data_IF_492913447173
#
_entry.id   IF_492913447173
#
_cell.length_a   1.000
_cell.length_b   1.000
_cell.length_c   1.000
_cell.angle_alpha   90.00
_cell.angle_beta   90.00
_cell.angle_gamma   90.00
#
_symmetry.space_group_name_H-M   'P 1'
#
loop_
_entity.id
_entity.type
_entity.pdbx_description
1 polymer ?
#
# COMPACT_ATOMS: atom_id res chain seq x y z
N UNK A 1 -24.31 4.07 -10.29
CA UNK A 1 -23.27 4.05 -9.36
C UNK A 1 -24.37 4.08 -7.70
N UNK A 2 -24.75 2.95 -7.40
CA UNK A 2 -25.17 3.74 -5.86
C UNK A 2 -24.00 3.30 -5.09
N UNK A 3 -23.81 4.84 -4.88
CA UNK A 3 -23.27 5.24 -4.19
C UNK A 3 -22.92 4.59 -2.08
N UNK A 4 -22.18 3.56 -1.77
CA UNK A 4 -22.73 3.21 -0.58
C UNK A 4 -21.40 3.26 0.70
N UNK A 5 -22.26 4.43 1.75
CA UNK A 5 -21.07 4.53 2.76
C UNK A 5 -20.14 3.40 3.24
N UNK A 6 -19.35 3.53 4.01
CA UNK A 6 -18.68 2.58 4.44
C UNK A 6 -19.63 1.66 5.28
N UNK A 7 -20.36 2.32 6.45
CA UNK A 7 -21.47 1.62 7.14
C UNK A 7 -22.35 0.82 6.63
N UNK A 8 -22.61 1.55 5.40
CA UNK A 8 -23.69 0.73 4.75
C UNK A 8 -23.37 -0.82 4.05
N UNK A 9 -22.32 -0.57 3.56
CA UNK A 9 -21.03 -1.88 3.03
C UNK A 9 -20.92 -2.57 4.09
N UNK A 10 -20.63 -2.42 5.13
CA UNK A 10 -20.42 -3.36 6.49
C UNK A 10 -21.42 -4.07 6.71
N UNK A 11 -22.64 -3.43 6.76
CA UNK A 11 -24.05 -3.50 7.52
C UNK A 11 -24.24 -4.88 6.19
N UNK A 12 -24.24 -4.92 4.84
CA UNK A 12 -24.74 -5.18 3.78
C UNK A 12 -23.97 -7.09 4.33
N UNK A 13 -22.05 -6.31 4.02
CA UNK A 13 -21.55 -8.00 4.71
C UNK A 13 -21.60 -8.81 5.51
N UNK A 14 -21.94 -8.03 7.26
CA UNK A 14 -23.10 -8.32 7.94
C UNK A 14 -24.37 -9.60 7.78
N UNK A 15 -25.08 -8.54 7.27
CA UNK A 15 -25.98 -9.76 6.81
C UNK A 15 -25.86 -11.04 5.95
N UNK A 16 -25.27 -10.86 4.65
CA UNK A 16 -24.80 -11.80 4.05
C UNK A 16 -23.51 -13.12 4.31
N UNK A 17 -22.75 -12.48 5.97
CA UNK A 17 -22.20 -13.73 6.25
C UNK A 17 -22.14 -14.43 7.87
N UNK A 18 -22.81 -13.47 8.67
CA UNK A 18 -23.45 -12.91 9.60
C UNK A 18 -22.15 -12.11 10.68
N UNK A 19 -22.47 -11.88 11.94
CA UNK A 19 -22.03 -10.83 12.38
C UNK A 19 -20.31 -10.67 12.88
N UNK A 20 -19.89 -11.88 13.35
CA UNK A 20 -18.78 -12.26 13.36
C UNK A 20 -17.82 -12.32 12.17
N UNK A 21 -18.05 -12.66 10.83
CA UNK A 21 -17.65 -12.86 9.56
C UNK A 21 -17.54 -11.85 8.90
N UNK A 22 -19.03 -10.94 8.93
CA UNK A 22 -19.32 -9.60 7.99
C UNK A 22 -18.18 -9.01 8.32
N UNK A 23 -18.39 -8.96 9.80
CA UNK A 23 -17.38 -7.52 10.62
C UNK A 23 -16.15 -7.76 10.07
N UNK A 24 -15.30 -8.58 10.25
CA UNK A 24 -13.75 -9.03 10.12
C UNK A 24 -13.72 -9.17 8.94
N UNK A 25 -14.44 -9.08 7.55
CA UNK A 25 -14.03 -9.37 6.53
C UNK A 25 -14.03 -8.25 5.81
N UNK A 26 -15.08 -7.26 6.61
CA UNK A 26 -15.11 -5.44 5.73
C UNK A 26 -14.16 -5.15 6.53
N UNK A 27 -13.61 -5.15 7.92
CA UNK A 27 -12.13 -4.50 8.26
C UNK A 27 -11.41 -4.84 7.18
N UNK A 28 -11.03 -6.11 7.23
CA UNK A 28 -9.99 -6.67 6.72
C UNK A 28 -9.92 -5.85 4.82
N UNK A 29 -11.45 -5.90 4.18
CA UNK A 29 -11.32 -5.12 2.71
C UNK A 29 -10.70 -3.69 2.72
N UNK A 30 -11.32 -2.96 3.95
CA UNK A 30 -10.64 -1.39 3.65
C UNK A 30 -9.30 -1.56 4.02
N UNK A 31 -9.08 -2.36 4.87
CA UNK A 31 -7.27 -2.32 5.24
C UNK A 31 -6.80 -2.56 4.04
N UNK A 32 -7.24 -3.79 3.16
CA UNK A 32 -6.40 -4.29 1.92
C UNK A 32 -7.04 -3.23 1.09
N UNK A 33 -7.93 -2.86 0.33
CA UNK A 33 -8.22 -1.68 -0.46
C UNK A 33 -6.70 -0.44 0.16
N UNK A 34 -7.16 0.04 1.30
CA UNK A 34 -5.83 1.10 1.38
C UNK A 34 -4.24 0.91 1.18
N UNK A 35 -4.26 -0.58 1.74
CA UNK A 35 -2.70 -0.92 1.65
C UNK A 35 -2.22 -0.80 -0.95
N UNK A 36 -3.72 -1.24 -0.82
CA UNK A 36 -3.46 -1.42 -2.82
C UNK A 36 -3.49 0.26 -3.04
N UNK A 37 -3.93 1.17 -3.00
CA UNK A 37 -4.33 2.34 -2.81
C UNK A 37 -2.30 2.89 -2.61
N UNK A 38 -2.04 2.61 -1.58
CA UNK A 38 -0.52 3.27 -1.19
C UNK A 38 0.32 2.67 -1.97
N UNK A 39 0.49 1.50 -2.89
CA UNK A 39 1.25 0.96 -3.16
C UNK A 39 0.88 1.54 -4.79
N UNK A 40 0.04 1.49 -5.03
CA UNK A 40 -0.54 2.30 -6.65
C UNK A 40 0.26 4.02 -6.54
N UNK A 41 0.27 4.84 -5.37
CA UNK A 41 0.87 5.60 -5.83
C UNK A 41 2.33 5.78 -5.87
N UNK A 42 2.87 4.50 -5.02
CA UNK A 42 4.60 4.27 -5.07
C UNK A 42 4.87 3.91 -6.48
N UNK A 43 4.13 2.84 -7.21
CA UNK A 43 4.62 2.58 -8.32
C UNK A 43 4.41 3.77 -9.93
N UNK A 44 3.22 4.62 -9.52
CA UNK A 44 2.93 5.79 -10.19
C UNK A 44 4.23 6.61 -10.41
N UNK A 45 5.02 6.78 -9.12
CA UNK A 45 5.99 7.95 -8.51
C UNK A 45 7.01 7.73 -9.01
N UNK A 46 7.46 5.98 -8.35
CA UNK A 46 8.70 5.54 -8.55
C UNK A 46 8.85 4.58 -9.42
N UNK A 47 7.83 3.69 -9.92
CA UNK A 47 7.93 2.16 -10.36
C UNK A 47 7.77 2.33 -12.03
N UNK A 48 7.20 3.43 -12.53
CA UNK A 48 6.56 3.23 -13.92
C UNK A 48 7.53 3.87 -14.88
N UNK A 49 8.38 4.68 -14.84
CA UNK A 49 9.20 5.34 -15.67
C UNK A 49 10.06 6.89 -15.33
N UNK A 50 11.34 6.31 -16.07
CA UNK A 50 12.53 6.91 -15.77
C UNK A 50 12.52 8.67 -15.74
N UNK A 51 11.63 8.60 -16.65
CA UNK A 51 11.59 10.28 -16.94
C UNK A 51 10.70 10.72 -15.97
N UNK A 52 9.85 10.31 -14.79
CA UNK A 52 8.49 10.58 -13.55
C UNK A 52 10.25 10.70 -12.37
N UNK A 53 11.10 9.80 -12.34
CA UNK A 53 12.28 9.95 -11.52
C UNK A 53 13.05 11.24 -11.43
N UNK A 54 13.48 11.35 -13.09
CA UNK A 54 14.32 12.49 -13.56
C UNK A 54 13.44 13.96 -13.27
N UNK A 55 12.33 13.91 -13.39
CA UNK A 55 11.06 15.00 -13.01
C UNK A 55 11.28 15.19 -11.03
N UNK A 56 11.13 14.11 -10.62
CA UNK A 56 10.93 14.20 -9.12
C UNK A 56 12.11 14.47 -8.29
N UNK A 57 13.34 13.92 -8.95
CA UNK A 57 14.71 14.30 -8.41
C UNK A 57 15.51 16.16 -8.80
N UNK A 58 14.80 16.38 -9.92
CA UNK A 58 14.69 18.12 -9.91
C UNK A 58 13.98 18.83 -9.46
N UNK A 59 12.93 18.44 -9.25
CA UNK A 59 11.75 19.11 -8.55
C UNK A 59 12.03 19.81 -7.02
N UNK A 60 12.31 18.26 -6.37
CA UNK A 60 12.56 18.00 -4.81
C UNK A 60 12.84 17.04 -4.37
N UNK A 61 14.50 16.38 -4.57
CA UNK A 61 15.09 15.14 -4.28
C UNK A 61 15.26 14.85 -3.01
N UNK A 62 15.31 15.62 -2.01
CA UNK A 62 15.39 15.05 -0.69
C UNK A 62 14.10 14.94 -0.15
N UNK A 63 12.93 15.62 -0.91
CA UNK A 63 11.56 15.37 -0.45
C UNK A 63 11.41 13.83 -0.94
N UNK A 64 11.42 13.88 -2.45
CA UNK A 64 11.39 12.51 -3.02
C UNK A 64 11.95 11.26 -2.29
N UNK A 65 12.98 11.07 -1.83
CA UNK A 65 13.76 10.50 -1.50
C UNK A 65 13.08 9.52 -0.52
N UNK A 66 12.60 10.92 0.85
CA UNK A 66 12.29 10.33 2.01
C UNK A 66 10.74 9.80 1.73
N UNK A 67 10.17 10.41 0.37
CA UNK A 67 8.77 9.57 0.59
C UNK A 67 8.48 8.27 -0.44
N UNK A 68 9.85 8.22 -0.99
CA UNK A 68 9.96 6.66 -1.67
C UNK A 68 10.52 6.11 -0.34
N UNK A 69 11.46 5.91 0.39
CA UNK A 69 11.53 5.17 1.46
C UNK A 69 10.81 4.58 2.22
N UNK A 70 9.62 5.93 2.79
CA UNK A 70 8.29 5.54 4.08
C UNK A 70 7.23 4.92 3.43
N UNK A 71 7.03 5.03 1.55
CA UNK A 71 6.16 4.87 1.38
C UNK A 71 6.16 3.18 0.90
N UNK A 72 7.55 2.94 0.60
CA UNK A 72 7.92 1.92 0.59
C UNK A 72 7.57 0.28 1.98
N UNK A 73 8.44 0.98 3.24
CA UNK A 73 8.62 1.05 4.55
C UNK A 73 7.26 0.25 4.78
N UNK A 74 6.01 1.92 4.81
CA UNK A 74 4.88 1.79 5.02
C UNK A 74 4.13 0.98 4.54
N UNK A 75 4.12 0.32 3.23
CA UNK A 75 3.79 -0.59 2.49
C UNK A 75 3.66 -2.34 2.92
N UNK A 76 5.35 -2.25 3.16
CA UNK A 76 5.54 -3.35 4.01
C UNK A 76 5.00 -3.76 5.07
N UNK A 77 5.04 -2.58 6.30
CA UNK A 77 4.46 -2.58 7.37
C UNK A 77 2.87 -3.37 7.52
N UNK A 78 1.88 -2.38 6.43
CA UNK A 78 1.05 -2.81 6.30
C UNK A 78 0.45 -4.29 5.89
N UNK A 79 1.24 -4.68 5.11
CA UNK A 79 1.05 -6.11 4.34
C UNK A 79 1.58 -7.47 5.80
N UNK A 80 2.68 -7.02 6.07
CA UNK A 80 2.82 -7.83 7.41
C UNK A 80 1.79 -7.84 8.27
N UNK A 81 1.10 -6.71 9.23
CA UNK A 81 0.26 -6.55 10.24
C UNK A 81 -1.06 -7.38 9.30
N UNK A 82 -1.54 -7.36 7.83
CA UNK A 82 -2.33 -7.72 7.55
C UNK A 82 -2.31 -9.65 7.67
N UNK A 83 -1.42 -10.21 7.55
CA UNK A 83 -0.27 -11.47 7.85
C UNK A 83 -0.37 -11.85 8.79
N UNK A 84 0.27 -11.23 10.08
CA UNK A 84 0.32 -11.73 11.38
C UNK A 84 -0.67 -12.50 12.12
N UNK A 85 -0.32 -13.40 13.19
CA UNK A 85 -1.28 -14.49 14.11
C UNK A 85 -2.14 -13.92 13.93
N UNK A 86 -3.15 -14.59 14.22
CA UNK A 86 -4.78 -13.80 14.51
C UNK A 86 -4.86 -13.46 16.05
N UNK A 87 -3.99 -13.97 16.59
CA UNK A 87 -3.74 -13.53 18.26
C UNK A 87 -1.78 -13.56 18.85
N UNK A 88 -1.35 -12.35 18.99
CA UNK A 88 -0.57 -11.94 19.23
C UNK A 88 -0.45 -11.68 21.11
N UNK A 89 0.65 -11.82 21.96
CA UNK A 89 0.98 -11.43 23.22
C UNK A 89 0.16 -12.21 24.40
N UNK A 90 -0.18 -10.99 25.43
CA UNK A 90 -1.52 -11.60 26.39
C UNK A 90 -2.53 -12.40 26.14
N UNK A 91 -2.91 -13.22 26.80
CA UNK A 91 -4.86 -13.30 26.63
C UNK A 91 -5.49 -12.52 26.20
N UNK A 92 -6.16 -12.70 25.01
CA UNK A 92 -7.41 -11.85 24.70
C UNK A 92 -7.35 -10.85 23.71
N UNK A 93 -5.69 -10.62 23.09
CA UNK A 93 -5.50 -9.66 22.10
C UNK A 93 -5.43 -10.30 20.79
N UNK A 94 -6.63 -9.97 20.05
CA UNK A 94 -6.62 -10.08 18.73
C UNK A 94 -6.28 -9.01 17.79
N UNK A 95 -5.75 -9.80 16.53
CA UNK A 95 -5.20 -8.73 15.42
C UNK A 95 -6.45 -8.91 14.29
N UNK A 96 -6.33 -7.59 13.58
CA UNK A 96 -7.15 -7.57 12.24
C UNK A 96 -6.39 -8.22 11.38
N UNK A 97 -6.39 -9.60 11.12
CA UNK A 97 -6.12 -10.58 10.47
C UNK A 97 -6.58 -11.68 9.35
N UNK A 98 -6.11 -11.72 8.03
CA UNK A 98 -6.44 -12.78 7.38
C UNK A 98 -6.62 -14.28 8.05
N UNK A 99 -5.70 -14.94 9.09
CA UNK A 99 -5.30 -15.36 9.28
C UNK A 99 -6.87 -15.85 10.60
N UNK A 100 -7.70 -14.89 11.41
CA UNK A 100 -8.73 -14.98 11.58
C UNK A 100 -10.35 -15.23 11.11
N UNK A 101 -10.13 -15.77 9.55
CA UNK A 101 -11.32 -15.66 8.70
C UNK A 101 -11.42 -17.21 8.82
N UNK A 102 -10.59 -18.15 8.61
CA UNK A 102 -11.19 -19.67 8.41
C UNK A 102 -11.69 -20.44 9.84
N UNK A 103 -11.37 -19.57 11.10
CA UNK A 103 -12.21 -20.33 12.42
C UNK A 103 -13.65 -19.68 12.17
N UNK A 104 -14.25 -18.87 11.33
CA UNK A 104 -15.28 -18.53 11.20
C UNK A 104 -16.01 -18.96 10.32
N UNK A 105 -15.79 -19.59 9.44
CA UNK A 105 -16.29 -19.96 7.79
C UNK A 105 -17.30 -21.80 8.75
N UNK A 106 -17.80 -21.61 8.19
CA UNK A 106 -18.96 -22.95 8.32
C UNK A 106 -19.01 -23.67 7.82
N UNK A 107 -19.21 -23.44 6.05
CA UNK A 107 -19.07 -24.57 5.15
C UNK A 107 -17.33 -24.06 4.50
N UNK A 108 -17.20 -26.20 4.50
CA UNK A 108 -16.74 -26.64 4.96
C UNK A 108 -15.49 -26.97 3.70
N UNK A 109 -16.06 -26.36 2.36
CA UNK A 109 -15.23 -26.61 1.39
C UNK A 109 -14.45 -25.36 0.93
N UNK A 110 -15.27 -24.13 1.66
CA UNK A 110 -15.00 -22.67 1.82
C UNK A 110 -13.63 -22.42 2.62
N UNK A 111 -14.12 -22.92 3.51
CA UNK A 111 -13.03 -23.39 4.88
C UNK A 111 -11.60 -24.08 4.64
N UNK A 112 -11.58 -25.16 4.28
CA UNK A 112 -10.09 -25.66 3.28
C UNK A 112 -10.05 -24.52 2.21
N UNK A 113 -10.77 -24.26 1.24
CA UNK A 113 -9.91 -23.20 0.59
C UNK A 113 -9.12 -22.16 0.94
N UNK A 114 -10.00 -20.88 1.94
CA UNK A 114 -9.48 -20.29 2.54
C UNK A 114 -8.14 -20.19 2.95
N UNK A 115 -8.25 -21.01 4.14
CA UNK A 115 -7.33 -22.10 4.78
C UNK A 115 -5.85 -22.38 3.66
N UNK A 116 -5.71 -22.64 2.98
CA UNK A 116 -5.05 -22.39 2.14
C UNK A 116 -4.37 -21.68 1.44
N UNK A 117 -5.39 -20.43 0.71
CA UNK A 117 -5.21 -19.25 0.39
C UNK A 117 -4.49 -18.23 1.20
N UNK A 118 -4.92 -18.59 2.73
CA UNK A 118 -4.28 -17.91 3.65
C UNK A 118 -2.50 -18.41 3.42
N UNK A 119 -2.70 -19.98 4.08
CA UNK A 119 -1.10 -20.21 4.29
C UNK A 119 -0.26 -19.31 2.94
N UNK A 120 -0.70 -19.45 1.85
CA UNK A 120 0.04 -18.90 1.00
C UNK A 120 0.09 -17.64 1.22
N UNK A 121 -0.84 -16.68 0.87
CA UNK A 121 -0.72 -15.52 1.57
C UNK A 121 0.31 -15.19 2.67
N UNK A 122 0.28 -15.79 3.65
CA UNK A 122 1.45 -15.58 4.85
C UNK A 122 2.71 -16.09 4.48
N UNK A 123 2.96 -17.23 3.53
CA UNK A 123 4.48 -17.71 2.63
C UNK A 123 4.63 -16.11 1.92
N UNK A 124 3.70 -15.65 1.06
CA UNK A 124 4.66 -14.92 0.27
C UNK A 124 4.78 -13.81 0.56
N UNK A 125 4.13 -13.06 2.24
CA UNK A 125 4.17 -12.02 2.69
C UNK A 125 5.55 -12.25 3.99
N UNK A 126 5.90 -12.93 3.73
CA UNK A 126 7.14 -13.61 4.77
C UNK A 126 8.45 -12.52 4.53
N UNK A 127 8.78 -12.16 3.61
CA UNK A 127 9.74 -10.98 3.62
C UNK A 127 9.18 -9.43 4.43
N UNK A 128 8.13 -8.82 4.39
CA UNK A 128 7.23 -8.35 4.90
C UNK A 128 7.62 -8.02 6.35
N UNK A 129 7.54 -9.30 6.69
CA UNK A 129 7.79 -9.97 8.65
C UNK A 129 8.89 -9.36 8.79
N UNK A 130 10.12 -9.93 7.67
CA UNK A 130 12.01 -9.67 7.89
C UNK A 130 11.82 -8.33 8.28
N UNK A 131 11.07 -7.52 7.25
CA UNK A 131 11.25 -5.89 7.15
C UNK A 131 10.85 -5.44 8.31
N UNK A 132 9.73 -5.59 8.62
CA UNK A 132 8.88 -5.11 9.98
C UNK A 132 9.70 -4.90 11.49
N UNK A 133 10.34 -6.79 11.55
CA UNK A 133 11.27 -6.85 12.43
C UNK A 133 12.25 -6.38 12.70
N UNK A 134 13.42 -6.08 11.70
CA UNK A 134 14.04 -5.51 12.04
C UNK A 134 14.97 -4.53 11.45
N UNK A 135 14.26 -3.90 10.17
CA UNK A 135 14.38 -2.38 9.85
C UNK A 135 13.25 -1.44 10.18
N UNK A 136 11.99 -1.96 10.55
CA UNK A 136 10.71 -0.68 10.17
C UNK A 136 9.94 -0.36 11.58
N UNK A 137 9.88 -1.78 12.62
CA UNK A 137 9.00 -1.26 13.53
C UNK A 137 10.19 -1.44 14.85
N UNK A 138 11.47 -2.66 14.52
CA UNK A 138 12.21 -2.52 15.80
C UNK A 138 13.75 -2.13 14.43
N UNK A 139 14.70 -2.23 15.12
CA UNK A 139 16.05 -1.59 14.78
C UNK A 139 16.91 -2.75 15.24
N UNK A 140 17.26 -3.72 14.17
CA UNK A 140 18.45 -4.62 14.50
C UNK A 140 19.47 -3.90 14.17
N UNK A 141 20.22 -4.27 15.85
CA UNK A 141 21.10 -3.22 15.82
C UNK A 141 22.49 -4.12 15.54
N UNK A 142 23.10 -5.16 14.59
CA UNK A 142 23.69 -5.93 13.85
C UNK A 142 23.85 -5.03 12.59
N UNK A 143 22.11 -5.05 12.29
CA UNK A 143 22.32 -4.04 10.75
C UNK A 143 22.39 -2.82 11.21
N UNK A 144 21.90 -1.96 12.05
CA UNK A 144 22.14 -0.61 12.03
C UNK A 144 23.58 -0.31 12.28
N UNK A 145 24.72 -1.13 13.40
CA UNK A 145 26.01 -1.13 13.13
C UNK A 145 26.57 -1.03 11.93
N UNK A 146 26.24 -1.75 10.77
CA UNK A 146 26.73 -2.77 9.47
C UNK A 146 27.66 -3.82 9.85
N UNK A 147 27.27 -4.61 11.19
CA UNK A 147 28.24 -5.83 11.14
C UNK A 147 27.39 -6.85 10.85
N UNK A 148 28.55 -7.57 10.37
CA UNK A 148 27.95 -9.18 9.34
C UNK A 148 27.18 -9.72 10.54
N UNK A 149 26.04 -9.57 9.34
CA UNK A 149 24.58 -10.41 9.88
C UNK A 149 23.57 -11.10 8.55
N UNK A 150 23.26 -11.66 8.73
CA UNK A 150 21.81 -12.13 7.81
C UNK A 150 21.50 -10.72 6.49
N UNK A 151 21.32 -10.76 5.93
CA UNK A 151 20.84 -9.13 4.69
C UNK A 151 19.65 -9.49 5.04
N UNK A 152 18.61 -9.00 4.79
CA UNK A 152 17.11 -8.11 5.08
C UNK A 152 16.52 -9.36 3.93
N UNK A 153 15.11 -9.55 4.08
CA UNK A 153 14.82 -10.56 3.24
C UNK A 153 14.76 -9.89 1.29
N UNK A 154 15.21 -10.56 0.89
CA UNK A 154 15.20 -10.06 -0.80
C UNK A 154 13.39 -9.71 -0.83
N UNK A 155 13.46 -7.90 -0.91
CA UNK A 155 12.13 -7.27 -1.45
C UNK A 155 12.17 -6.28 -2.45
N UNK A 156 11.03 -6.71 -3.16
CA UNK A 156 11.13 -6.06 -4.61
C UNK A 156 9.68 -6.09 -5.44
N UNK A 157 9.50 -5.42 -6.24
CA UNK A 157 8.06 -4.72 -6.17
C UNK A 157 7.77 -5.49 -7.25
N UNK A 158 7.71 -7.26 -7.62
CA UNK A 158 7.57 -8.04 -8.39
C UNK A 158 6.83 -8.81 -6.66
N UNK A 159 7.20 -9.20 -5.95
CA UNK A 159 6.81 -9.98 -4.68
C UNK A 159 5.72 -9.11 -3.96
N UNK A 160 5.86 -7.50 -3.91
CA UNK A 160 4.87 -7.09 -3.10
C UNK A 160 3.10 -6.68 -3.76
N UNK A 161 3.38 -6.98 -5.62
CA UNK A 161 2.57 -6.90 -5.98
C UNK A 161 1.87 -8.51 -6.25
N UNK A 162 2.49 -10.13 -5.59
CA UNK A 162 2.18 -10.94 -5.66
C UNK A 162 1.44 -10.96 -4.16
N UNK A 163 2.34 -10.61 -3.22
CA UNK A 163 1.57 -10.38 -1.80
C UNK A 163 0.33 -9.86 -1.60
N UNK A 164 0.10 -8.95 -2.38
CA UNK A 164 -1.00 -7.89 -2.79
C UNK A 164 -2.36 -9.02 -3.60
N UNK A 165 -1.54 -9.02 -4.62
CA UNK A 165 -2.46 -10.70 -5.04
C UNK A 165 -3.10 -11.86 -4.19
N UNK A 166 -2.29 -12.37 -3.22
CA UNK A 166 -2.57 -13.09 -2.54
C UNK A 166 -3.60 -12.93 -1.38
N UNK A 167 -3.31 -11.40 -1.01
CA UNK A 167 -4.39 -10.56 0.41
C UNK A 167 -5.91 -10.49 -0.66
N UNK A 168 -5.60 -10.27 -2.08
CA UNK A 168 -6.80 -10.08 -2.94
C UNK A 168 -7.46 -11.50 -3.42
N UNK A 169 -6.83 -12.31 -3.04
CA UNK A 169 -7.71 -14.08 -3.59
C UNK A 169 -8.57 -14.56 -2.23
N UNK A 170 -7.65 -14.33 -0.98
CA UNK A 170 -8.29 -14.82 0.09
C UNK A 170 -9.99 -13.68 0.56
N UNK A 171 -9.66 -12.88 0.09
CA UNK A 171 -10.83 -11.71 0.13
C UNK A 171 -11.87 -12.03 -0.75
N UNK A 172 -11.51 -12.55 -1.92
CA UNK A 172 -12.31 -12.79 -3.67
C UNK A 172 -12.81 -14.20 -2.74
N UNK A 173 -12.19 -14.95 -2.17
CA UNK A 173 -12.81 -16.35 -2.19
C UNK A 173 -13.69 -16.54 -0.85
N UNK A 174 -13.80 -15.36 -0.14
CA UNK A 174 -15.03 -15.57 0.92
C UNK A 174 -16.37 -14.27 0.26
N UNK A 175 -15.94 -13.43 -0.48
CA UNK A 175 -16.51 -12.76 -1.13
C UNK A 175 -17.79 -13.58 -1.89
N UNK A 176 -16.86 -14.38 -3.05
CA UNK A 176 -17.46 -14.87 -4.28
C UNK A 176 -18.54 -16.08 -3.61
N UNK A 177 -18.11 -16.87 -2.21
CA UNK A 177 -19.46 -17.54 -1.47
C UNK A 177 -20.20 -16.99 -1.53
N UNK A 178 -20.28 -15.93 -0.98
CA UNK A 178 -21.02 -15.30 0.27
C UNK A 178 -22.12 -14.16 -0.66
N UNK A 179 -21.62 -13.02 -1.50
CA UNK A 179 -22.05 -12.41 -2.21
C UNK A 179 -22.20 -12.84 -3.65
N UNK A 180 -21.23 -13.97 -4.33
CA UNK A 180 -21.17 -13.98 -5.65
C UNK A 180 -20.47 -12.67 -6.72
N UNK A 181 -19.83 -12.52 -5.79
CA UNK A 181 -18.90 -11.09 -6.04
C UNK A 181 -17.42 -11.17 -5.95
N UNK A 182 -16.19 -10.15 -6.72
CA UNK A 182 -15.34 -9.73 -6.68
C UNK A 182 -14.86 -8.30 -6.77
N UNK A 183 -13.62 -8.26 -5.66
CA UNK A 183 -13.23 -6.80 -5.95
C UNK A 183 -12.08 -6.55 -6.35
N UNK A 184 -11.90 -6.06 -7.13
CA UNK A 184 -10.43 -5.35 -8.22
C UNK A 184 -10.33 -4.34 -7.74
N UNK A 185 -8.89 -4.60 -6.60
CA UNK A 185 -8.06 -3.81 -5.63
C UNK A 185 -7.58 -2.87 -6.65
N UNK A 186 -6.68 -3.64 -7.58
CA UNK A 186 -5.65 -3.01 -8.66
C UNK A 186 -5.98 -1.79 -9.79
N UNK A 187 -7.42 -2.13 -10.03
CA UNK A 187 -7.80 -1.27 -10.85
C UNK A 187 -8.14 0.47 -10.83
N UNK A 188 -8.17 0.78 -9.50
CA UNK A 188 -8.85 1.80 -8.66
C UNK A 188 -7.72 2.64 -8.58
N UNK A 189 -7.35 3.81 -9.35
CA UNK A 189 -6.46 5.37 -8.89
C UNK A 189 -7.08 6.25 -7.82
N UNK A 190 -6.02 7.05 -7.19
CA UNK A 190 -6.52 7.90 -6.50
C UNK A 190 -6.99 9.03 -7.08
N UNK A 191 -7.96 9.72 -7.11
CA UNK A 191 -8.37 10.87 -7.80
C UNK A 191 -7.36 12.22 -7.13
N UNK A 192 -7.02 12.66 -7.74
CA UNK A 192 -5.86 13.85 -7.35
C UNK A 192 -4.38 13.57 -6.34
N UNK A 193 -4.30 12.22 -7.10
CA UNK A 193 -2.73 11.53 -6.70
C UNK A 193 -1.34 11.89 -7.18
N UNK A 194 -0.63 10.76 -7.15
CA UNK A 194 0.59 11.02 -7.98
C UNK A 194 0.83 11.51 -9.15
N UNK A 195 -0.55 11.03 -10.22
CA UNK A 195 -0.21 11.56 -11.13
C UNK A 195 -0.71 12.89 -11.51
N UNK A 196 -1.30 13.16 -10.78
CA UNK A 196 -1.93 14.86 -10.80
C UNK A 196 -0.82 15.72 -10.22
N UNK A 197 -0.11 15.39 -9.17
CA UNK A 197 0.85 15.59 -9.12
C UNK A 197 2.12 16.14 -9.87
N UNK A 198 2.68 14.76 -10.32
CA UNK A 198 3.76 14.95 -11.24
C UNK A 198 2.95 15.84 -12.36
N UNK A 199 2.05 16.07 -13.00
CA UNK A 199 1.23 16.83 -14.37
C UNK A 199 1.67 17.94 -13.54
N UNK A 200 1.11 18.60 -12.08
CA UNK A 200 1.47 20.17 -11.65
C UNK A 200 2.97 20.24 -11.60
N UNK A 201 3.53 19.37 -11.14
CA UNK A 201 5.48 19.64 -10.60
C UNK A 201 6.00 19.45 -12.26
N UNK A 202 5.63 18.75 -13.53
CA UNK A 202 5.72 18.96 -14.86
C UNK A 202 5.76 20.64 -15.06
N UNK A 203 4.89 20.91 -14.89
CA UNK A 203 4.39 22.50 -15.60
C UNK A 203 4.70 23.27 -14.45
N UNK A 204 5.11 23.39 -13.42
CA UNK A 204 5.97 24.01 -12.56
C UNK A 204 7.77 24.23 -13.14
N UNK A 205 8.23 23.05 -12.97
CA UNK A 205 9.65 23.02 -13.78
C UNK A 205 9.68 23.62 -15.09
N UNK A 206 8.91 23.37 -16.17
CA UNK A 206 9.09 24.42 -17.86
C UNK A 206 9.10 25.77 -17.37
N UNK A 207 7.83 26.03 -16.05
CA UNK A 207 8.09 27.57 -16.09
C UNK A 207 9.20 27.92 -15.49
N UNK A 208 9.58 27.51 -14.29
CA UNK A 208 11.03 27.48 -13.92
C UNK A 208 12.05 27.73 -14.84
N UNK A 209 12.43 26.56 -15.53
CA UNK A 209 13.57 26.46 -17.05
C UNK A 209 13.13 27.86 -17.59
N UNK A 210 12.04 28.15 -18.28
CA UNK A 210 12.31 29.42 -19.11
C UNK A 210 12.03 30.71 -18.12
N UNK A 211 11.80 30.91 -16.91
CA UNK A 211 12.79 31.66 -16.36
C UNK A 211 14.02 31.79 -15.88
N UNK A 212 14.68 30.90 -15.82
CA UNK A 212 16.10 30.35 -15.93
C UNK A 212 16.90 31.32 -17.10
N UNK A 213 16.24 30.67 -17.93
CA UNK A 213 16.84 30.77 -19.69
C UNK A 213 16.61 32.36 -19.55
N UNK A 214 15.64 32.79 -19.26
CA UNK A 214 15.15 34.48 -19.50
C UNK A 214 16.35 35.35 -18.55
N UNK A 215 16.93 34.96 -17.51
CA UNK A 215 17.91 35.62 -16.54
C UNK A 215 19.15 35.43 -17.42
N UNK A 216 19.31 34.20 -17.96
CA UNK A 216 20.35 34.00 -18.63
C UNK A 216 20.62 34.93 -19.89
N UNK A 217 19.60 34.58 -20.73
CA UNK A 217 19.66 35.59 -21.90
C UNK A 217 19.86 37.20 -21.41
N UNK A 218 19.72 37.49 -20.45
CA UNK A 218 19.28 39.02 -19.96
C UNK A 218 18.15 39.69 -20.54
N UNK A 219 17.03 39.01 -20.65
CA UNK A 219 15.97 39.09 -21.31
C UNK A 219 15.08 39.16 -20.03
N UNK A 220 15.09 39.52 -18.32
CA UNK A 220 13.73 39.15 -17.26
C UNK A 220 12.71 39.98 -18.22
N UNK A 221 11.93 39.71 -17.90
CA UNK A 221 10.02 39.76 -17.55
C UNK A 221 9.65 40.51 -15.57
N UNK A 222 9.14 41.07 -15.28
CA UNK A 222 8.85 42.30 -13.93
C UNK A 222 8.20 41.05 -12.98
N UNK A 223 7.50 39.71 -13.59
CA UNK A 223 7.53 38.16 -12.71
C UNK A 223 8.67 37.69 -12.24
N UNK A 224 9.61 37.67 -12.83
CA UNK A 224 10.84 36.62 -12.57
C UNK A 224 11.66 37.43 -11.17
N UNK A 225 11.27 38.68 -10.90
CA UNK A 225 11.72 38.97 -9.60
C UNK A 225 10.44 38.70 -8.38
N UNK A 226 10.19 38.43 -8.46
CA UNK A 226 8.45 38.45 -7.80
C UNK A 226 8.71 36.61 -7.31
N UNK A 227 8.97 37.11 -5.83
CA UNK A 227 8.22 35.67 -4.82
C UNK A 227 7.13 35.99 -4.79
N UNK A 228 6.32 35.54 -5.25
CA UNK A 228 4.95 35.42 -4.78
C UNK A 228 4.74 34.00 -3.69
N UNK A 229 4.11 34.65 -2.19
CA UNK A 229 3.80 34.00 -1.50
C UNK A 229 3.05 32.47 -1.33
N UNK A 230 3.63 31.52 -1.31
CA UNK A 230 3.18 30.44 -1.49
C UNK A 230 2.59 29.88 -0.02
#
# INVERSE_FOLDING_TARGET
>A
MTSHTADEAKAANIAAMGEPLGALYSALWQSVAVVHVYWKEYVELFGSKPERIDLLNRAAPAFFHMLQDELWELTLLRISRLTDPAKTGRAGRQNLSIQALPPLIGDAKLKARVTQLVADAVSETAFCRDWRNRRIAHSDLLLALEQPTTQLADASRLKVKTALLSLTAVLNAVAGHYMDSESRFDLGGRINGAVTLLYVLNEGMKVGEAREKRLEEGKPIPRDFRREHI
#
